data_IF_416470081737
#
_entry.id   IF_416470081737
#
_cell.length_a   1.000
_cell.length_b   1.000
_cell.length_c   1.000
_cell.angle_alpha   90.00
_cell.angle_beta   90.00
_cell.angle_gamma   90.00
#
_symmetry.space_group_name_H-M   'P 1'
#
loop_
_entity.id
_entity.type
_entity.pdbx_description
1 polymer ?
#
# COMPACT_ATOMS: atom_id res chain seq x y z
N UNK A 1 18.77 -8.23 37.99
CA UNK A 1 19.07 -7.06 37.64
C UNK A 1 18.85 -7.39 35.78
N UNK A 2 19.42 -8.77 35.53
CA UNK A 2 19.57 -8.46 33.79
C UNK A 2 17.57 -9.18 33.26
N UNK A 3 17.51 -9.73 34.22
CA UNK A 3 15.88 -9.80 34.07
C UNK A 3 15.07 -8.86 33.86
N UNK A 4 15.06 -7.71 34.50
CA UNK A 4 14.46 -6.88 34.16
C UNK A 4 14.55 -6.09 33.10
N UNK A 5 16.07 -6.05 32.62
CA UNK A 5 15.83 -5.76 31.09
C UNK A 5 15.18 -6.44 30.00
N UNK A 6 15.11 -7.96 29.92
CA UNK A 6 14.62 -8.27 29.53
C UNK A 6 12.81 -8.44 29.40
N UNK A 7 12.14 -8.21 29.98
CA UNK A 7 10.75 -7.92 30.49
C UNK A 7 10.65 -6.54 29.56
N UNK A 8 11.71 -5.46 30.10
CA UNK A 8 11.21 -4.39 29.51
C UNK A 8 11.36 -4.67 27.79
N UNK A 9 12.39 -5.13 27.38
CA UNK A 9 12.71 -4.93 25.77
C UNK A 9 11.36 -5.41 25.07
N UNK A 10 10.73 -7.25 25.67
CA UNK A 10 9.26 -7.39 25.05
C UNK A 10 8.61 -6.85 25.33
N UNK A 11 8.45 -5.89 26.35
CA UNK A 11 7.07 -5.19 26.34
C UNK A 11 7.42 -3.70 25.47
N UNK A 12 8.76 -3.39 25.13
CA UNK A 12 8.91 -2.40 24.16
C UNK A 12 8.91 -3.40 22.30
N UNK A 13 9.42 -4.21 22.36
CA UNK A 13 8.90 -4.89 21.30
C UNK A 13 7.69 -5.06 20.73
N UNK A 14 6.64 -5.52 21.78
CA UNK A 14 5.48 -5.62 21.25
C UNK A 14 4.67 -4.43 21.29
N UNK A 15 5.12 -3.34 21.80
CA UNK A 15 4.43 -2.16 21.64
C UNK A 15 5.02 -1.61 20.39
N UNK A 16 5.77 -1.75 19.79
CA UNK A 16 6.53 -1.49 18.18
C UNK A 16 5.83 -1.98 17.45
N UNK A 17 5.61 -3.14 17.76
CA UNK A 17 4.84 -4.23 16.86
C UNK A 17 3.10 -3.82 16.67
N UNK A 18 2.66 -3.32 17.49
CA UNK A 18 1.38 -2.75 17.94
C UNK A 18 1.21 -1.44 17.28
N UNK A 19 1.78 -0.34 17.64
CA UNK A 19 2.26 0.71 16.61
C UNK A 19 2.47 0.72 15.23
N UNK A 20 3.17 -0.05 14.77
CA UNK A 20 3.35 -0.19 13.28
C UNK A 20 2.17 -0.91 12.69
N UNK A 21 1.69 -1.86 13.45
CA UNK A 21 0.51 -2.41 12.82
C UNK A 21 -0.81 -1.71 12.67
N UNK A 22 -1.04 -0.32 13.37
CA UNK A 22 -1.59 0.41 13.95
C UNK A 22 -1.40 1.77 12.53
N UNK A 23 -0.43 1.72 12.42
CA UNK A 23 0.47 3.37 11.05
C UNK A 23 0.22 2.19 9.96
N UNK A 24 0.53 1.20 9.79
CA UNK A 24 0.42 0.65 8.30
C UNK A 24 -0.55 0.04 7.96
N UNK A 25 -1.31 -0.50 9.23
CA UNK A 25 -3.17 -0.46 8.88
C UNK A 25 -3.69 0.90 8.05
N UNK A 26 -3.46 1.71 9.30
CA UNK A 26 -4.26 2.83 8.46
C UNK A 26 -3.43 3.81 7.06
N UNK A 27 -2.63 3.63 6.81
CA UNK A 27 -1.54 3.74 5.77
C UNK A 27 -2.29 2.80 4.35
N UNK A 28 -2.18 1.68 4.43
CA UNK A 28 -2.98 0.90 3.83
C UNK A 28 -3.85 1.09 3.03
N UNK A 29 -4.85 1.27 4.30
CA UNK A 29 -6.94 1.61 4.02
C UNK A 29 -6.68 2.94 3.26
N UNK A 30 -5.50 3.88 3.90
CA UNK A 30 -5.46 5.36 2.96
C UNK A 30 -5.24 5.09 1.40
N UNK A 31 -4.46 4.33 1.50
CA UNK A 31 -3.61 3.96 -0.08
C UNK A 31 -4.99 2.91 -0.53
N UNK A 32 -5.69 2.04 -0.48
CA UNK A 32 -6.51 1.83 -1.01
C UNK A 32 -7.24 2.17 -1.51
N UNK A 33 -7.90 3.51 -0.61
CA UNK A 33 -9.25 4.50 -1.23
C UNK A 33 -8.47 5.34 -2.07
N UNK A 34 -7.20 5.52 -2.49
CA UNK A 34 -6.85 6.32 -3.11
C UNK A 34 -6.69 5.54 -4.73
N UNK A 35 -6.35 4.04 -4.66
CA UNK A 35 -6.73 3.48 -5.84
C UNK A 35 -8.05 3.19 -6.10
N UNK A 36 -9.23 2.68 -5.67
CA UNK A 36 -10.41 2.73 -5.46
C UNK A 36 -11.37 3.90 -6.00
N UNK A 37 -10.55 5.17 -5.70
CA UNK A 37 -11.29 6.22 -6.27
C UNK A 37 -11.21 6.20 -7.92
N UNK A 38 -9.75 5.64 -8.28
CA UNK A 38 -9.58 5.39 -9.56
C UNK A 38 -10.59 4.62 -10.40
N UNK A 39 -10.60 3.23 -9.42
CA UNK A 39 -12.05 2.90 -10.57
C UNK A 39 -13.30 3.62 -10.33
N UNK A 40 -13.68 4.10 -9.26
CA UNK A 40 -15.05 4.80 -9.15
C UNK A 40 -14.92 5.63 -10.76
N UNK A 41 -13.75 6.92 -10.52
CA UNK A 41 -13.67 7.64 -12.07
C UNK A 41 -14.00 6.89 -13.13
N UNK A 42 -13.49 5.28 -13.39
CA UNK A 42 -13.62 4.70 -14.38
C UNK A 42 -14.84 4.12 -14.48
N UNK A 43 -15.71 3.68 -13.16
CA UNK A 43 -17.20 3.99 -13.66
C UNK A 43 -18.09 5.09 -14.07
N UNK A 44 -18.14 6.21 -13.98
CA UNK A 44 -18.50 7.59 -14.37
C UNK A 44 -17.82 7.83 -15.59
N UNK A 45 -16.82 7.73 -16.17
CA UNK A 45 -16.50 7.60 -17.26
C UNK A 45 -17.21 6.67 -18.49
N UNK A 46 -17.34 5.82 -17.87
CA UNK A 46 -17.78 4.25 -18.80
C UNK A 46 -20.05 4.99 -18.56
N UNK A 47 -20.50 5.29 -17.47
CA UNK A 47 -21.79 6.05 -17.93
C UNK A 47 -21.91 7.12 -18.23
N UNK A 48 -20.85 7.86 -18.99
CA UNK A 48 -20.42 9.44 -19.17
C UNK A 48 -20.84 8.75 -20.94
N UNK A 49 -20.11 7.44 -21.08
CA UNK A 49 -19.76 6.82 -22.52
C UNK A 49 -18.28 7.35 -23.01
N UNK A 50 -17.54 7.70 -22.46
CA UNK A 50 -16.14 8.20 -22.85
C UNK A 50 -14.89 7.08 -22.59
N UNK A 51 -15.83 5.85 -22.04
CA UNK A 51 -14.88 4.61 -22.05
C UNK A 51 -15.94 3.51 -22.17
N UNK A 52 -15.55 2.36 -22.67
CA UNK A 52 -16.29 0.98 -22.52
C UNK A 52 -15.81 0.14 -21.75
N UNK A 53 -16.48 -1.20 -21.76
CA UNK A 53 -16.29 -2.01 -20.96
C UNK A 53 -14.93 -2.67 -21.00
N UNK A 54 -14.92 -2.83 -22.09
CA UNK A 54 -13.48 -3.41 -22.04
C UNK A 54 -11.94 -2.64 -21.53
N UNK A 55 -12.29 -1.11 -21.98
CA UNK A 55 -11.54 -0.19 -21.51
C UNK A 55 -11.68 -0.26 -19.32
N UNK A 56 -12.68 -0.23 -19.01
CA UNK A 56 -13.51 -0.90 -17.51
C UNK A 56 -12.27 -1.74 -16.81
N UNK A 57 -12.40 -2.55 -17.84
CA UNK A 57 -11.95 -4.05 -17.56
C UNK A 57 -10.48 -3.85 -16.88
N UNK A 58 -9.87 -3.11 -18.07
CA UNK A 58 -8.35 -2.84 -18.24
C UNK A 58 -8.22 -2.27 -16.72
N UNK A 59 -8.37 -1.41 -16.87
CA UNK A 59 -8.57 -0.32 -15.39
C UNK A 59 -8.50 -1.39 -14.05
N UNK A 60 -9.76 -2.38 -14.27
CA UNK A 60 -9.64 -3.36 -12.91
C UNK A 60 -8.52 -3.95 -12.77
N UNK A 61 -8.50 -4.58 -14.00
CA UNK A 61 -6.59 -5.28 -13.91
C UNK A 61 -5.47 -4.16 -13.75
N UNK A 62 -5.61 -2.68 -13.75
CA UNK A 62 -4.37 -1.90 -12.98
C UNK A 62 -4.69 -2.06 -11.86
N UNK A 63 -5.88 -1.65 -11.05
CA UNK A 63 -6.37 -1.87 -9.82
C UNK A 63 -5.40 -2.85 -9.40
N UNK A 64 -5.79 -4.11 -9.97
CA UNK A 64 -5.72 -5.12 -8.94
C UNK A 64 -3.91 -5.39 -8.47
N UNK A 65 -3.04 -4.96 -9.88
CA UNK A 65 -2.05 -5.27 -9.90
C UNK A 65 -1.16 -4.28 -8.97
N UNK A 66 -1.71 -2.70 -8.73
CA UNK A 66 -1.42 -1.52 -7.56
C UNK A 66 -1.97 -2.24 -6.30
N UNK A 67 -2.99 -2.83 -6.26
CA UNK A 67 -3.29 -3.20 -4.74
C UNK A 67 -2.49 -4.10 -4.21
N UNK A 68 -2.27 -5.51 -5.13
CA UNK A 68 -1.14 -6.31 -4.67
C UNK A 68 0.01 -5.94 -4.46
N UNK A 69 0.74 -5.42 -4.99
CA UNK A 69 1.77 -4.14 -4.76
C UNK A 69 1.88 -3.60 -3.32
N UNK A 70 0.90 -2.94 -3.08
CA UNK A 70 0.83 -2.13 -2.07
C UNK A 70 0.15 -2.94 -0.95
N UNK A 71 0.21 -4.05 -1.11
CA UNK A 71 -0.33 -5.41 0.07
C UNK A 71 1.15 -5.84 0.58
N UNK A 72 1.83 -6.28 -0.84
CA UNK A 72 3.21 -7.10 -0.62
C UNK A 72 4.36 -5.83 0.23
N UNK A 73 4.24 -4.31 0.13
CA UNK A 73 4.65 -3.66 1.07
C UNK A 73 4.30 -3.78 2.26
N UNK A 74 3.18 -3.80 2.54
CA UNK A 74 2.51 -3.35 3.45
C UNK A 74 3.00 -4.56 4.78
N UNK A 75 2.39 -5.60 4.17
CA UNK A 75 2.95 -7.10 4.42
C UNK A 75 1.49 -7.17 5.89
N UNK A 76 1.58 -8.61 6.26
CA UNK A 76 0.82 -9.31 6.83
C UNK A 76 1.29 -9.74 8.48
N UNK A 77 2.43 -9.65 8.34
CA UNK A 77 3.16 -10.06 9.87
C UNK A 77 3.26 -8.98 10.74
N UNK A 78 3.54 -9.31 12.00
CA UNK A 78 4.39 -7.96 13.02
C UNK A 78 5.46 -7.76 12.56
N UNK A 79 6.53 -8.58 11.66
CA UNK A 79 7.51 -8.40 11.77
C UNK A 79 7.90 -7.11 10.28
N UNK A 80 7.36 -7.55 9.16
CA UNK A 80 6.65 -7.57 8.22
C UNK A 80 6.24 -5.80 8.32
N UNK A 81 5.08 -5.32 9.41
CA UNK A 81 4.33 -4.44 9.70
C UNK A 81 5.76 -3.76 10.23
N UNK A 82 6.75 -3.98 11.17
CA UNK A 82 7.84 -3.21 11.54
C UNK A 82 8.46 -2.73 10.42
N UNK A 83 8.66 -3.55 9.17
CA UNK A 83 9.62 -3.45 8.20
C UNK A 83 9.01 -2.38 7.86
N UNK A 84 7.82 -2.71 6.90
CA UNK A 84 7.33 -1.54 6.19
C UNK A 84 6.93 -0.36 7.16
N UNK A 85 6.37 0.16 8.27
CA UNK A 85 6.44 1.12 9.19
C UNK A 85 8.09 1.95 9.05
N UNK A 86 8.95 1.20 9.07
CA UNK A 86 10.73 1.83 8.78
C UNK A 86 11.18 2.24 7.27
N UNK A 87 10.28 1.53 6.47
CA UNK A 87 10.35 2.05 5.13
C UNK A 87 9.59 3.04 4.53
N UNK A 88 8.40 2.95 4.91
CA UNK A 88 7.59 4.28 5.27
C UNK A 88 8.39 5.62 5.96
N UNK A 89 8.58 5.79 6.57
CA UNK A 89 8.75 6.68 7.72
C UNK A 89 10.23 7.22 6.56
N UNK A 90 11.28 6.24 6.44
CA UNK A 90 12.31 6.63 5.57
C UNK A 90 12.09 7.43 4.27
N UNK A 91 11.07 6.37 3.20
CA UNK A 91 10.72 7.04 2.30
C UNK A 91 9.63 8.23 2.52
N UNK A 92 9.26 8.61 3.26
CA UNK A 92 8.62 10.31 3.84
C UNK A 92 9.36 11.41 4.14
N UNK A 93 10.62 10.86 4.76
CA UNK A 93 11.89 11.59 5.02
C UNK A 93 12.17 11.54 3.80
N UNK A 94 12.91 11.07 2.95
CA UNK A 94 13.15 11.71 1.72
C UNK A 94 12.62 12.26 0.40
N UNK A 95 11.28 12.20 0.65
CA UNK A 95 9.91 13.01 -0.13
C UNK A 95 9.79 11.72 -1.49
N UNK A 96 10.11 10.75 -0.97
CA UNK A 96 10.04 9.64 -2.08
C UNK A 96 8.45 8.36 -1.44
N UNK A 97 7.86 9.16 -0.99
CA UNK A 97 7.01 7.98 -0.61
C UNK A 97 6.02 7.62 -1.89
N UNK A 98 5.79 6.39 -2.17
CA UNK A 98 5.13 5.81 -3.85
C UNK A 98 3.82 6.36 -4.02
N UNK A 99 3.88 6.25 -5.42
CA UNK A 99 2.91 6.36 -5.97
C UNK A 99 2.37 4.71 -6.32
N UNK A 100 1.17 4.30 -5.91
CA UNK A 100 0.73 2.92 -5.91
C UNK A 100 0.12 2.59 -6.75
N UNK A 101 -0.48 3.48 -7.65
CA UNK A 101 -1.29 3.60 -9.00
C UNK A 101 0.05 3.17 -9.80
N UNK A 102 0.73 3.88 -10.05
CA UNK A 102 1.46 3.97 -10.93
C UNK A 102 2.73 2.73 -10.72
N UNK A 103 2.64 2.53 -10.10
CA UNK A 103 3.73 0.71 -9.34
C UNK A 103 2.89 -0.24 -10.26
N UNK A 104 1.52 -0.32 -10.36
CA UNK A 104 0.63 -0.98 -10.63
C UNK A 104 0.16 -0.61 -12.40
N UNK A 105 0.84 0.29 -12.89
CA UNK A 105 0.66 0.68 -13.96
C UNK A 105 1.27 -0.75 -15.54
N UNK A 106 0.18 -0.84 -16.40
CA UNK A 106 0.72 -1.75 -17.78
C UNK A 106 2.18 -1.37 -18.11
N UNK A 107 2.95 -2.54 -18.33
CA UNK A 107 4.34 -2.27 -18.91
C UNK A 107 3.98 -1.85 -19.92
N UNK A 108 4.61 -0.73 -20.81
CA UNK A 108 4.44 -0.50 -22.17
C UNK A 108 5.13 -1.37 -23.07
N UNK A 109 4.83 -1.39 -24.20
CA UNK A 109 5.85 -2.02 -25.48
C UNK A 109 7.14 -1.58 -25.68
N UNK A 110 8.13 -2.75 -25.57
CA UNK A 110 9.16 -2.11 -25.85
C UNK A 110 9.17 -1.80 -27.12
N UNK A 111 8.79 -1.88 -28.29
CA UNK A 111 8.81 -1.57 -29.45
C UNK A 111 7.94 -0.33 -29.95
N UNK A 112 7.85 0.05 -28.64
CA UNK A 112 6.32 1.31 -29.27
C UNK A 112 7.41 2.75 -29.45
#
# INVERSE_FOLDING_TARGET
MVAAGGEQNRATEKAERTAARELIGAYHQSQLRVLLDHVRAGFTRLDAGEIDEFDLDELIHHYKRSAATLWNFCGSSGRQWLQAAKALTHLREQGQEPDWWERGAPRRSRTS
#
